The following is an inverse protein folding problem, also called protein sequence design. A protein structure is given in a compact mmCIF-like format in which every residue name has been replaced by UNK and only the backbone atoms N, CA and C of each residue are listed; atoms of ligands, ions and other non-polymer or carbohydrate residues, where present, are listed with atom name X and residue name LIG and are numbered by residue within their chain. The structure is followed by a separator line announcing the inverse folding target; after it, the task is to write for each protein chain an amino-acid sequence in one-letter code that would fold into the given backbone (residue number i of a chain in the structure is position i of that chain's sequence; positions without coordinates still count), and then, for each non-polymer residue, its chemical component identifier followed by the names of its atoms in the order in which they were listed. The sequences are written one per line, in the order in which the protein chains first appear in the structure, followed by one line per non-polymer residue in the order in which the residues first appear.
data_IF_431148512419
#
_entry.id   IF_431148512419
#
_cell.length_a   1.000
_cell.length_b   1.000
_cell.length_c   1.000
_cell.angle_alpha   90.00
_cell.angle_beta   90.00
_cell.angle_gamma   90.00
#
_symmetry.space_group_name_H-M   'P 1'
#
loop_
_entity.id
_entity.type
_entity.pdbx_description
1 polymer ?
#
# COMPACT_ATOMS: atom_id res chain seq x y z
N UNK A 1 12.98 15.07 -0.83
CA UNK A 1 12.10 13.92 -0.38
C UNK A 1 13.50 12.96 -0.25
N UNK A 2 13.81 12.58 0.96
CA UNK A 2 14.52 11.44 0.96
C UNK A 2 13.70 10.55 1.70
N UNK A 3 13.38 8.98 1.28
CA UNK A 3 12.40 8.19 2.22
C UNK A 3 13.28 7.00 2.33
N UNK A 4 12.45 6.23 3.21
CA UNK A 4 12.75 5.22 3.54
C UNK A 4 11.84 4.14 3.70
N UNK A 5 11.74 2.57 3.92
CA UNK A 5 10.44 1.73 3.39
C UNK A 5 10.23 0.72 4.21
N UNK A 6 9.42 0.55 4.53
CA UNK A 6 9.05 -0.71 5.13
C UNK A 6 8.63 -1.97 3.82
N UNK A 7 9.46 -2.80 3.63
CA UNK A 7 9.19 -3.23 2.33
C UNK A 7 10.44 -4.19 2.11
N UNK A 8 11.88 -3.66 2.25
CA UNK A 8 13.34 -4.59 2.31
C UNK A 8 13.34 -5.67 3.14
N UNK A 9 12.94 -5.75 4.55
CA UNK A 9 12.26 -7.09 5.32
C UNK A 9 11.90 -7.99 5.07
N UNK A 10 10.71 -7.35 4.41
CA UNK A 10 9.48 -8.58 3.41
C UNK A 10 10.14 -8.92 2.09
N UNK A 11 11.24 -8.42 1.32
CA UNK A 11 11.71 -9.11 0.22
C UNK A 11 12.79 -10.10 0.80
N UNK A 12 13.64 -9.66 2.19
CA UNK A 12 14.62 -10.82 2.63
C UNK A 12 13.93 -11.61 3.55
N UNK A 13 12.66 -12.23 3.54
CA UNK A 13 12.22 -12.88 4.30
C UNK A 13 12.13 -12.70 6.04
N UNK A 14 12.92 -11.43 5.79
CA UNK A 14 12.61 -11.08 7.86
C UNK A 14 10.78 -10.99 8.11
N UNK A 15 9.86 -10.60 7.61
CA UNK A 15 8.65 -10.84 7.81
C UNK A 15 8.32 -10.60 6.67
N UNK A 16 6.87 -10.67 6.03
CA UNK A 16 5.91 -10.79 5.67
C UNK A 16 5.13 -9.84 5.17
N UNK A 17 4.56 -9.34 4.01
CA UNK A 17 3.52 -8.60 3.39
C UNK A 17 2.16 -8.68 3.95
N UNK A 18 2.08 -10.33 3.82
CA UNK A 18 0.64 -10.76 4.67
C UNK A 18 0.39 -11.05 5.92
N UNK A 19 -0.80 -10.65 6.23
CA UNK A 19 -1.31 -10.65 7.80
C UNK A 19 -1.41 -12.23 8.21
N UNK A 20 -1.57 -13.23 7.88
CA UNK A 20 -2.19 -14.63 8.50
C UNK A 20 -1.36 -15.37 7.18
N UNK A 21 -1.31 -16.51 8.09
CA UNK A 21 -1.21 -17.85 7.08
C UNK A 21 -2.12 -19.13 7.03
N UNK A 22 -3.65 -18.57 8.00
CA UNK A 22 -4.62 -19.31 7.44
C UNK A 22 -5.50 -19.37 6.44
N UNK A 23 -5.20 -17.83 5.57
CA UNK A 23 -5.90 -17.99 4.42
C UNK A 23 -5.01 -17.83 3.18
N UNK A 24 -5.26 -19.00 2.14
CA UNK A 24 -4.32 -18.39 1.05
C UNK A 24 -4.57 -17.84 0.05
N UNK A 25 -6.36 -17.27 0.05
CA UNK A 25 -6.14 -15.97 -0.35
C UNK A 25 -7.23 -15.20 0.22
N UNK A 26 -7.35 -13.86 -0.05
CA UNK A 26 -8.64 -13.44 0.89
C UNK A 26 -9.59 -12.63 -0.14
N UNK A 27 -10.92 -12.56 0.39
CA UNK A 27 -12.12 -12.32 -0.47
C UNK A 27 -12.38 -11.02 0.88
N UNK A 28 -12.53 -9.77 0.26
CA UNK A 28 -12.76 -8.60 1.25
C UNK A 28 -14.74 -8.89 1.47
N UNK A 29 -15.18 -9.26 0.67
CA UNK A 29 -16.33 -9.01 1.07
C UNK A 29 -17.00 -10.36 1.78
N UNK A 30 -16.02 -11.08 1.75
CA UNK A 30 -16.72 -12.86 3.06
C UNK A 30 -15.73 -12.76 4.21
N UNK A 31 -14.32 -12.36 4.03
CA UNK A 31 -13.47 -12.55 4.72
C UNK A 31 -13.42 -11.54 5.87
N UNK A 32 -13.17 -12.08 7.45
CA UNK A 32 -13.25 -10.86 8.59
C UNK A 32 -11.54 -11.08 9.05
N UNK A 33 -10.76 -10.33 8.55
CA UNK A 33 -9.54 -10.72 9.06
C UNK A 33 -9.34 -10.42 10.32
N UNK A 34 -10.22 -10.01 11.64
CA UNK A 34 -10.05 -9.65 12.72
C UNK A 34 -10.61 -10.73 13.10
N UNK A 35 -10.50 -11.84 12.86
CA UNK A 35 -11.38 -13.41 13.00
C UNK A 35 -10.49 -14.44 12.62
N UNK A 36 -9.28 -14.39 12.50
CA UNK A 36 -7.87 -15.05 12.37
C UNK A 36 -6.84 -14.78 12.89
N UNK A 37 -5.63 -15.63 12.78
CA UNK A 37 -4.73 -15.41 13.70
C UNK A 37 -3.56 -15.10 12.69
N UNK A 38 -3.21 -13.74 13.58
CA UNK A 38 -2.12 -13.06 12.37
C UNK A 38 -0.82 -14.01 13.05
N UNK A 39 0.20 -14.20 11.88
CA UNK A 39 1.10 -15.04 11.56
C UNK A 39 2.33 -14.75 12.13
N UNK A 40 2.24 -13.27 12.92
CA UNK A 40 3.38 -12.31 13.84
C UNK A 40 4.27 -12.45 13.05
N UNK A 41 4.68 -12.33 11.98
CA UNK A 41 5.59 -11.70 10.93
C UNK A 41 5.29 -10.53 9.84
N UNK A 42 4.25 -10.48 10.11
CA UNK A 42 3.32 -9.01 9.20
C UNK A 42 4.46 -7.85 9.34
N UNK A 43 4.93 -7.52 8.38
CA UNK A 43 6.26 -6.19 8.45
C UNK A 43 5.61 -4.58 8.33
N UNK A 44 4.03 -4.93 7.92
CA UNK A 44 3.37 -3.25 8.40
C UNK A 44 2.55 -3.25 9.54
N UNK A 45 2.74 -3.72 10.69
CA UNK A 45 2.32 -3.35 11.47
C UNK A 45 2.57 -1.91 12.60
N UNK A 46 1.78 -1.78 13.10
CA UNK A 46 2.10 -0.22 13.53
C UNK A 46 3.06 -0.16 14.74
N UNK A 47 4.08 -1.15 15.26
CA UNK A 47 4.88 -0.96 16.39
C UNK A 47 5.81 -0.65 15.60
N UNK A 48 6.20 -1.60 14.52
CA UNK A 48 7.45 -1.55 13.32
C UNK A 48 7.37 -0.44 12.36
N UNK A 49 6.06 -0.27 11.72
CA UNK A 49 6.30 1.56 11.09
C UNK A 49 6.65 2.39 12.68
N UNK A 50 6.38 2.39 13.23
CA UNK A 50 7.05 3.21 14.28
C UNK A 50 8.56 3.58 14.41
N UNK A 51 9.14 2.35 14.81
CA UNK A 51 10.31 2.62 14.98
C UNK A 51 11.04 2.71 13.46
N UNK A 52 10.51 2.80 12.38
CA UNK A 52 10.77 3.11 11.29
C UNK A 52 11.09 4.85 10.71
N UNK A 53 9.87 5.43 11.40
CA UNK A 53 9.39 6.46 11.61
C UNK A 53 10.73 7.02 12.76
N UNK A 54 10.83 6.68 13.57
CA UNK A 54 11.80 6.88 14.77
C UNK A 54 13.60 7.06 14.12
N UNK A 55 13.55 6.10 13.35
CA UNK A 55 14.43 5.60 12.57
C UNK A 55 14.63 7.17 11.86
N UNK A 56 14.15 6.95 10.65
CA UNK A 56 13.97 8.14 9.76
C UNK A 56 13.99 9.54 10.28
N UNK A 57 13.12 9.98 11.52
CA UNK A 57 13.42 11.05 12.48
C UNK A 57 14.92 11.52 12.48
N UNK A 58 15.73 10.61 13.50
CA UNK A 58 16.83 10.26 13.70
C UNK A 58 18.12 10.68 12.76
N UNK A 59 17.72 10.30 11.49
CA UNK A 59 18.69 10.24 10.37
C UNK A 59 18.39 11.24 9.27
N UNK A 60 17.55 12.34 9.80
CA UNK A 60 17.23 13.51 8.00
C UNK A 60 16.62 12.85 7.42
N UNK A 61 15.88 11.70 7.09
CA UNK A 61 14.61 11.02 6.27
C UNK A 61 13.62 12.51 6.77
N UNK A 62 12.70 12.57 5.64
CA UNK A 62 11.57 13.43 5.13
C UNK A 62 10.28 12.42 5.62
N UNK A 63 10.85 10.54 5.28
CA UNK A 63 9.12 10.32 5.29
C UNK A 63 9.74 8.80 5.14
N UNK A 64 8.87 8.12 5.39
CA UNK A 64 8.52 6.49 5.70
C UNK A 64 7.11 6.02 4.42
N UNK A 65 7.68 5.33 3.29
CA UNK A 65 7.02 4.23 3.28
C UNK A 65 6.74 3.02 3.81
N UNK A 66 4.88 2.92 3.40
CA UNK A 66 5.06 1.55 3.96
C UNK A 66 4.19 0.82 2.69
N UNK A 67 4.62 -0.41 2.87
CA UNK A 67 3.94 -1.66 2.17
C UNK A 67 3.45 -2.39 2.44
N UNK A 68 2.09 -3.15 2.29
CA UNK A 68 1.73 -4.40 2.79
C UNK A 68 0.89 -4.08 4.25
N UNK A 69 0.32 -2.55 4.19
CA UNK A 69 -0.82 -2.11 5.08
C UNK A 69 -2.00 -2.24 4.89
N UNK A 70 -2.55 -2.74 3.41
CA UNK A 70 -3.59 -2.91 3.20
C UNK A 70 -4.22 -4.23 2.91
N UNK A 71 -5.52 -5.04 3.06
CA UNK A 71 -5.68 -6.24 2.97
C UNK A 71 -5.47 -6.69 1.80
N UNK A 72 -5.19 -8.07 1.46
CA UNK A 72 -4.65 -8.46 0.22
C UNK A 72 -3.60 -9.29 -0.66
N UNK A 73 -2.44 -9.39 0.67
CA UNK A 73 -1.00 -9.63 -0.07
C UNK A 73 -0.92 -10.95 0.35
N UNK A 74 -1.98 -11.39 0.97
CA UNK A 74 -1.80 -13.31 1.57
C UNK A 74 -1.58 -14.28 -0.04
N UNK A 75 -1.98 -13.90 -1.32
CA UNK A 75 -2.17 -14.69 -2.42
C UNK A 75 -1.42 -13.68 -3.40
N UNK A 76 -0.72 -12.00 -2.98
CA UNK A 76 -0.56 -11.24 -4.38
C UNK A 76 0.64 -12.06 -5.38
N UNK A 77 1.76 -12.18 -4.88
CA UNK A 77 3.23 -12.60 -5.67
C UNK A 77 2.44 -13.77 -6.60
N UNK A 78 2.87 -13.42 -7.53
CA UNK A 78 2.47 -14.69 -8.78
C UNK A 78 1.68 -14.83 -9.39
N UNK A 79 0.11 -14.20 -8.39
CA UNK A 79 -0.92 -14.37 -9.25
C UNK A 79 -1.33 -12.92 -9.63
N UNK A 80 -1.96 -12.95 -11.02
CA UNK A 80 -2.72 -11.89 -12.03
C UNK A 80 -4.01 -12.11 -11.47
N UNK A 81 -3.92 -11.30 -10.35
CA UNK A 81 -5.54 -10.91 -9.98
C UNK A 81 -6.41 -9.78 -10.12
N UNK A 82 -7.88 -8.86 -10.65
CA UNK A 82 -8.31 -8.48 -11.13
C UNK A 82 -8.55 -7.34 -10.17
N UNK A 83 -8.74 -7.78 -8.94
CA UNK A 83 -9.55 -7.60 -7.35
C UNK A 83 -9.00 -7.57 -6.07
N UNK A 84 -7.50 -8.01 -6.12
CA UNK A 84 -6.97 -8.26 -4.98
C UNK A 84 -6.89 -7.29 -3.58
N UNK A 85 -6.90 -5.60 -4.27
CA UNK A 85 -6.70 -4.09 -3.31
C UNK A 85 -7.73 -3.75 -3.55
N UNK A 86 -8.50 -2.98 -2.06
CA UNK A 86 -9.86 -1.98 -2.32
C UNK A 86 -8.60 -0.27 -2.30
N UNK A 87 -7.45 -0.54 -1.49
CA UNK A 87 -7.10 0.55 -0.94
C UNK A 87 -7.13 1.25 0.03
N UNK A 88 -8.52 0.90 0.67
CA UNK A 88 -8.85 1.20 2.10
C UNK A 88 -9.09 0.88 2.87
N UNK A 89 -8.94 -0.88 2.98
CA UNK A 89 -9.00 -1.33 4.00
C UNK A 89 -7.76 -2.15 4.61
N UNK A 90 -7.30 -1.34 5.81
CA UNK A 90 -6.04 -1.50 6.43
C UNK A 90 -6.43 -2.54 7.14
N UNK A 91 -5.10 -3.57 7.00
CA UNK A 91 -4.95 -5.30 8.00
C UNK A 91 -4.91 -4.75 9.56
N UNK A 92 -5.69 -5.46 10.68
CA UNK A 92 -5.85 -4.95 12.31
C UNK A 92 -4.95 -4.81 12.97
N UNK A 93 -3.55 -5.03 12.12
CA UNK A 93 -2.30 -4.18 13.04
C UNK A 93 -1.74 -3.38 12.46
N UNK A 94 -2.31 -2.58 11.77
CA UNK A 94 -2.17 -1.00 11.11
C UNK A 94 -2.79 -0.06 11.09
N UNK A 95 -2.69 0.56 12.25
CA UNK A 95 -3.51 1.44 12.77
C UNK A 95 -3.58 2.52 11.87
N UNK A 96 -4.41 3.43 11.20
CA UNK A 96 -3.78 4.45 9.80
C UNK A 96 -3.82 5.91 10.76
N UNK A 97 -4.28 6.08 11.64
CA UNK A 97 -4.52 7.25 12.41
C UNK A 97 -3.68 7.33 13.39
N UNK A 98 -3.06 6.27 14.02
CA UNK A 98 -1.92 6.13 14.64
C UNK A 98 -0.98 6.47 14.41
N UNK A 99 -0.35 6.02 13.31
CA UNK A 99 0.87 6.19 12.65
C UNK A 99 1.15 7.46 11.55
N UNK A 100 0.00 8.30 11.25
CA UNK A 100 0.13 9.43 10.65
C UNK A 100 0.20 10.51 12.20
N UNK A 101 -0.58 10.23 13.24
CA UNK A 101 -0.20 11.31 14.64
C UNK A 101 1.46 11.03 14.81
N UNK A 102 1.56 9.75 15.07
CA UNK A 102 3.03 9.18 15.68
C UNK A 102 4.24 10.05 14.71
N UNK A 103 3.97 10.23 13.06
CA UNK A 103 4.79 10.59 12.44
C UNK A 103 5.13 11.92 11.73
N UNK A 104 3.45 12.60 12.07
CA UNK A 104 3.59 14.35 12.24
C UNK A 104 4.34 14.60 13.62
N UNK A 105 4.40 14.07 14.48
CA UNK A 105 4.79 14.40 16.20
C UNK A 105 6.33 14.63 15.80
N UNK A 106 6.76 13.96 14.95
CA UNK A 106 8.20 13.51 14.65
C UNK A 106 8.98 14.64 13.57
N UNK A 107 7.82 14.70 12.67
CA UNK A 107 8.10 15.90 11.35
C UNK A 107 8.10 14.59 10.46
N UNK A 108 7.68 13.71 10.51
CA UNK A 108 7.77 12.48 9.56
C UNK A 108 6.80 12.62 8.21
N UNK A 109 6.80 12.55 7.25
CA UNK A 109 5.75 11.55 6.04
C UNK A 109 5.77 10.56 6.07
N UNK A 110 4.23 9.93 6.03
CA UNK A 110 4.25 8.33 5.52
C UNK A 110 3.85 8.72 4.50
N UNK A 111 4.46 8.08 3.62
CA UNK A 111 3.85 7.48 1.74
C UNK A 111 3.54 6.59 1.84
N UNK A 112 1.79 6.20 1.37
CA UNK A 112 0.85 5.40 0.89
C UNK A 112 1.49 4.24 0.06
N UNK A 113 1.47 3.14 0.34
CA UNK A 113 1.75 2.14 -0.87
C UNK A 113 0.24 1.34 -1.75
N UNK A 114 -0.05 1.84 -2.85
CA UNK A 114 -1.27 1.36 -3.90
C UNK A 114 -0.46 -0.06 -4.59
N UNK A 115 -0.24 -1.38 -4.41
CA UNK A 115 0.57 -2.22 -5.33
C UNK A 115 -1.17 -2.41 -5.96
N UNK A 116 -1.05 -2.30 -7.46
CA UNK A 116 -2.21 -2.56 -8.02
C UNK A 116 -2.56 -4.47 -8.55
N UNK A 117 -1.24 -4.96 -8.64
CA UNK A 117 -1.16 -6.24 -9.00
C UNK A 117 -1.24 -6.53 -10.39
N UNK A 118 -0.95 -5.51 -11.44
CA UNK A 118 -1.03 -4.70 -12.58
C UNK A 118 -2.30 -4.81 -13.19
N UNK A 119 -2.96 -4.60 -12.09
CA UNK A 119 -4.64 -4.34 -12.55
C UNK A 119 -5.00 -2.93 -13.00
N UNK A 120 -5.06 -2.30 -13.91
CA UNK A 120 -5.25 -1.17 -14.17
C UNK A 120 -6.87 -1.16 -14.17
N UNK A 121 -8.08 -1.86 -14.55
CA UNK A 121 -9.48 -1.70 -13.83
C UNK A 121 -9.93 -1.71 -12.69
N UNK A 122 -9.11 -2.37 -11.61
CA UNK A 122 -9.32 -2.41 -10.46
C UNK A 122 -8.75 -1.40 -9.60
N UNK A 123 -7.86 -0.73 -10.57
CA UNK A 123 -7.11 0.48 -9.61
C UNK A 123 -8.15 2.11 -9.84
N UNK A 124 -8.43 1.82 -11.26
CA UNK A 124 -9.09 2.73 -11.45
C UNK A 124 -10.48 3.37 -10.66
N UNK A 125 -11.25 1.70 -10.91
CA UNK A 125 -12.35 2.00 -10.00
C UNK A 125 -12.37 1.99 -8.60
N UNK A 126 -11.61 2.34 -8.07
CA UNK A 126 -10.69 2.60 -6.17
C UNK A 126 -10.21 3.87 -6.46
N UNK A 127 -9.90 4.39 -7.30
CA UNK A 127 -8.86 5.10 -7.13
C UNK A 127 -9.43 6.87 -6.43
N UNK A 128 -10.83 6.86 -6.77
CA UNK A 128 -11.52 8.04 -5.85
C UNK A 128 -11.44 8.05 -3.90
N UNK A 129 -12.23 6.43 -4.33
CA UNK A 129 -12.20 6.10 -2.73
C UNK A 129 -10.87 5.91 -2.04
N UNK A 130 -9.49 5.81 -2.76
CA UNK A 130 -8.58 5.47 -2.00
C UNK A 130 -7.92 7.18 -1.61
N UNK A 131 -8.14 7.98 -2.43
CA UNK A 131 -7.53 9.17 -2.84
C UNK A 131 -7.93 10.17 -1.62
N UNK A 132 -9.36 9.94 -1.45
CA UNK A 132 -10.29 10.34 -0.45
C UNK A 132 -9.77 9.57 0.59
N UNK A 133 -9.57 8.72 1.21
CA UNK A 133 -8.90 7.83 2.32
C UNK A 133 -7.91 8.82 2.70
N UNK A 134 -7.02 9.08 1.99
CA UNK A 134 -5.95 9.41 1.80
C UNK A 134 -5.78 10.46 3.07
N UNK A 135 -6.50 11.72 2.09
CA UNK A 135 -7.04 13.29 2.13
C UNK A 135 -7.36 12.86 4.22
N UNK A 136 -8.66 12.20 4.08
CA UNK A 136 -9.35 11.93 5.59
C UNK A 136 -8.19 11.67 6.27
N UNK A 137 -7.27 10.53 5.79
CA UNK A 137 -6.01 10.17 7.13
C UNK A 137 -4.81 11.06 6.95
N UNK A 138 -4.72 11.83 6.36
CA UNK A 138 -3.78 12.74 6.30
C UNK A 138 -2.24 12.26 5.54
N UNK A 139 -2.81 11.62 4.63
CA UNK A 139 -1.25 10.71 3.86
C UNK A 139 -1.18 11.58 2.58
N UNK A 140 0.12 12.16 2.42
CA UNK A 140 0.05 12.99 0.97
C UNK A 140 0.61 12.92 0.17
N UNK A 141 1.19 11.46 0.42
CA UNK A 141 1.87 11.00 -0.69
C UNK A 141 1.50 9.59 -1.38
N UNK A 142 1.97 9.20 -2.32
CA UNK A 142 1.42 7.76 -2.70
C UNK A 142 2.64 6.97 -3.74
N UNK A 143 3.11 5.72 -3.71
CA UNK A 143 3.66 5.19 -4.54
C UNK A 143 2.77 4.16 -5.00
N UNK A 144 2.67 4.07 -6.44
CA UNK A 144 1.28 3.30 -7.33
C UNK A 144 2.54 2.04 -7.63
N UNK A 145 1.97 1.06 -7.52
CA UNK A 145 2.85 -0.52 -7.70
C UNK A 145 2.29 -1.03 -8.74
N UNK A 146 3.16 -1.94 -9.93
CA UNK A 146 2.64 -2.26 -11.01
C UNK A 146 3.10 -3.29 -11.10
N UNK A 147 3.20 -4.61 -10.14
CA UNK A 147 4.37 -5.73 -10.13
C UNK A 147 3.45 -6.97 -10.97
N UNK A 148 4.28 -7.55 -11.69
CA UNK A 148 3.48 -8.37 -12.98
C UNK A 148 3.16 -8.07 -14.53
N UNK A 149 2.44 -8.84 -14.79
CA UNK A 149 1.77 -8.82 -15.91
C UNK A 149 0.54 -7.91 -15.76
N UNK A 150 0.65 -6.59 -16.96
CA UNK A 150 -1.06 -6.16 -16.85
C UNK A 150 -2.21 -6.67 -17.31
N UNK A 151 -3.19 -6.56 -16.57
CA UNK A 151 -4.45 -6.94 -16.87
C UNK A 151 -5.44 -5.64 -17.11
N UNK A 152 -5.91 -5.37 -18.01
CA UNK A 152 -6.32 -6.80 -18.72
C UNK A 152 -5.80 -7.27 -19.78
N UNK A 153 -5.45 -8.55 -20.31
CA UNK A 153 -4.65 -9.25 -21.18
C UNK A 153 -4.31 -8.40 -22.25
N UNK A 154 -2.99 -8.71 -22.95
CA UNK A 154 -2.84 -7.98 -24.33
C UNK A 154 -2.11 -6.83 -24.18
N UNK A 155 -2.22 -5.82 -23.01
CA UNK A 155 -1.52 -4.47 -22.59
C UNK A 155 -0.14 -5.28 -21.83
N UNK A 156 0.73 -4.33 -21.84
CA UNK A 156 2.11 -4.04 -21.21
C UNK A 156 1.95 -3.07 -21.23
N UNK A 157 2.91 -2.55 -19.73
CA UNK A 157 3.63 -1.49 -19.16
C UNK A 157 3.78 -0.31 -19.84
N UNK A 158 4.18 -0.27 -21.68
CA UNK A 158 4.81 0.51 -22.50
C UNK A 158 3.73 0.74 -23.30
N UNK A 159 2.54 0.05 -23.73
CA UNK A 159 1.56 0.59 -24.80
C UNK A 159 1.15 1.88 -24.50
N UNK A 160 0.90 2.66 -25.54
CA UNK A 160 -0.50 3.48 -25.50
C UNK A 160 -1.23 3.81 -24.02
N UNK A 161 -2.29 2.74 -23.92
CA UNK A 161 -2.86 2.73 -23.05
C UNK A 161 -2.66 2.67 -21.66
N UNK A 162 -1.52 1.99 -21.40
CA UNK A 162 -0.77 2.09 -20.12
C UNK A 162 0.12 3.66 -19.51
N UNK A 163 0.26 4.34 -20.60
CA UNK A 163 0.63 5.40 -20.56
C UNK A 163 -0.51 6.31 -20.62
N UNK A 164 -1.50 6.26 -21.17
CA UNK A 164 -2.51 7.09 -20.65
C UNK A 164 -3.04 7.10 -19.03
N UNK A 165 -3.09 5.91 -18.97
CA UNK A 165 -3.30 5.33 -17.38
C UNK A 165 -2.52 6.26 -16.49
N UNK A 166 -1.03 6.05 -16.62
CA UNK A 166 -0.23 6.58 -15.59
C UNK A 166 -0.66 7.98 -15.87
N UNK A 167 -0.86 8.79 -16.76
CA UNK A 167 -1.05 10.30 -16.88
C UNK A 167 -2.32 10.40 -15.83
N UNK A 168 -3.41 9.60 -16.61
CA UNK A 168 -4.77 9.86 -15.64
C UNK A 168 -4.70 9.53 -14.09
N UNK A 169 -3.50 8.87 -13.49
CA UNK A 169 -3.38 8.64 -12.29
C UNK A 169 -2.84 9.32 -11.74
N UNK A 170 -1.72 10.05 -12.03
CA UNK A 170 -1.11 11.47 -11.74
C UNK A 170 -1.80 12.60 -11.44
N UNK A 171 -2.89 12.75 -12.74
CA UNK A 171 -3.77 13.99 -12.76
C UNK A 171 -4.96 13.97 -11.80
N UNK A 172 -5.17 12.63 -11.51
CA UNK A 172 -6.83 12.32 -10.70
C UNK A 172 -6.01 12.86 -8.86
N UNK A 173 -4.81 11.95 -8.85
CA UNK A 173 -3.88 12.66 -7.87
C UNK A 173 -3.74 14.21 -7.33
N UNK A 174 -3.63 14.53 -8.44
CA UNK A 174 -3.32 15.59 -8.14
C UNK A 174 -4.38 16.81 -8.03
N UNK A 175 -5.84 16.56 -8.52
CA UNK A 175 -7.10 16.35 -8.30
C UNK A 175 -6.83 16.86 -6.45
N UNK A 176 -6.72 15.58 -5.69
CA UNK A 176 -6.67 14.94 -4.28
C UNK A 176 -5.63 15.99 -3.70
N UNK A 177 -4.23 16.71 -4.18
CA UNK A 177 -3.21 17.22 -3.28
C UNK A 177 -2.61 16.10 -3.43
N UNK A 178 -2.63 14.65 -3.84
CA UNK A 178 -1.37 13.83 -3.57
C UNK A 178 -0.48 13.45 -4.27
N UNK A 179 1.04 13.58 -4.10
CA UNK A 179 2.29 13.50 -4.73
C UNK A 179 1.98 11.93 -4.66
N UNK A 180 2.50 11.67 -6.43
CA UNK A 180 2.42 10.17 -6.70
C UNK A 180 3.72 9.99 -6.76
#
# INVERSE_FOLDING_TARGET
CKYMGVWWEMITGKSSWSYTDELQSVHLDTDDLTKVKPNGRHGANTANVKRYIDFAAAHGFDAVLVEGWNIGWEDWFGNMKDYVFDFVTPYPDFDVDEIERYAASKGIKVIMHHETSGSVRNYERHMEAAYRFMNEHGYPAVKSGYVGNIIPKGNNHYNQWLVNHYLYAVQKAADYRIMV
#
